data_IF_288543580981
#
_entry.id   IF_288543580981
#
_cell.length_a   1.000
_cell.length_b   1.000
_cell.length_c   1.000
_cell.angle_alpha   90.00
_cell.angle_beta   90.00
_cell.angle_gamma   90.00
#
_symmetry.space_group_name_H-M   'P 1'
#
loop_
_entity.id
_entity.type
_entity.pdbx_description
1 polymer ?
#
# COMPACT_ATOMS: atom_id res chain seq x y z
N UNK A 1 -37.83 9.25 28.02
CA UNK A 1 -37.11 9.53 26.70
C UNK A 1 -37.55 9.09 25.58
N UNK A 2 -37.67 9.49 24.08
CA UNK A 2 -38.29 8.83 22.89
C UNK A 2 -37.07 7.88 22.57
N UNK A 3 -37.44 7.04 21.73
CA UNK A 3 -36.76 5.81 21.03
C UNK A 3 -35.78 7.22 19.76
N UNK A 4 -36.60 7.72 19.56
CA UNK A 4 -35.48 8.84 18.35
C UNK A 4 -34.33 9.63 19.43
N UNK A 5 -34.52 9.69 20.37
CA UNK A 5 -33.76 10.77 21.15
C UNK A 5 -32.26 9.86 21.51
N UNK A 6 -32.55 8.94 21.92
CA UNK A 6 -31.21 7.80 22.29
C UNK A 6 -30.64 7.58 20.99
N UNK A 7 -31.25 7.36 19.33
CA UNK A 7 -30.72 7.14 18.59
C UNK A 7 -29.88 8.35 18.22
N UNK A 8 -30.29 9.39 18.47
CA UNK A 8 -29.73 10.49 18.28
C UNK A 8 -28.43 10.54 19.00
N UNK A 9 -28.46 10.60 20.09
CA UNK A 9 -27.78 10.87 21.13
C UNK A 9 -26.27 9.36 21.02
N UNK A 10 -26.89 8.45 20.50
CA UNK A 10 -25.48 7.23 20.57
C UNK A 10 -25.06 7.81 19.19
N UNK A 11 -25.79 8.36 17.92
CA UNK A 11 -25.17 8.83 16.40
C UNK A 11 -24.00 9.86 17.12
N UNK A 12 -24.08 10.95 17.86
CA UNK A 12 -23.75 11.86 18.21
C UNK A 12 -22.41 11.63 18.90
N UNK A 13 -22.42 10.90 19.94
CA UNK A 13 -21.68 9.88 20.80
C UNK A 13 -20.60 9.01 19.68
N UNK A 14 -21.14 8.71 18.93
CA UNK A 14 -19.97 7.62 18.15
C UNK A 14 -19.04 8.69 17.52
N UNK A 15 -19.91 9.35 16.82
CA UNK A 15 -18.97 10.27 15.79
C UNK A 15 -18.19 11.31 16.71
N UNK A 16 -18.21 11.69 17.30
CA UNK A 16 -17.25 12.46 18.36
C UNK A 16 -16.24 11.34 19.21
N UNK A 17 -16.86 10.15 19.28
CA UNK A 17 -15.38 9.25 19.82
C UNK A 17 -14.63 9.16 18.82
N UNK A 18 -14.91 9.19 17.24
CA UNK A 18 -14.56 8.63 16.04
C UNK A 18 -13.57 9.79 15.59
N UNK A 19 -14.05 11.16 16.14
CA UNK A 19 -13.27 12.00 16.08
C UNK A 19 -12.26 12.69 16.86
N UNK A 20 -12.27 11.98 18.29
CA UNK A 20 -11.42 12.29 19.09
C UNK A 20 -10.49 11.03 18.54
N UNK A 21 -11.07 9.82 18.71
CA UNK A 21 -9.69 8.59 18.25
C UNK A 21 -8.62 9.12 17.02
N UNK A 22 -9.31 10.03 15.71
CA UNK A 22 -8.49 10.44 14.97
C UNK A 22 -7.68 11.61 15.20
N UNK A 23 -8.08 12.71 16.52
CA UNK A 23 -6.85 13.82 16.77
C UNK A 23 -6.40 12.80 17.52
N UNK A 24 -5.84 12.11 17.98
CA UNK A 24 -5.14 11.60 18.92
C UNK A 24 -4.53 10.35 18.20
N UNK A 25 -5.07 9.51 16.97
CA UNK A 25 -3.69 9.18 16.20
C UNK A 25 -2.96 10.49 15.66
N UNK A 26 -3.44 11.61 15.28
CA UNK A 26 -2.55 12.78 14.68
C UNK A 26 -1.02 13.24 15.41
N UNK A 27 -1.32 12.90 16.65
CA UNK A 27 -0.53 12.99 17.50
C UNK A 27 0.84 12.57 17.70
N UNK A 28 0.61 11.34 17.12
CA UNK A 28 1.82 9.99 17.02
C UNK A 28 2.62 10.80 15.60
N UNK A 29 3.81 11.12 16.28
CA UNK A 29 4.98 11.18 15.15
C UNK A 29 4.90 10.31 13.76
N UNK A 30 5.08 11.31 12.84
CA UNK A 30 5.62 10.21 11.40
C UNK A 30 6.76 9.64 11.56
N UNK A 31 6.66 7.90 11.10
CA UNK A 31 8.26 7.39 10.89
C UNK A 31 8.63 7.56 9.91
N UNK A 32 9.65 8.10 9.68
CA UNK A 32 11.20 8.21 8.29
C UNK A 32 11.90 7.27 8.10
N UNK A 33 12.06 6.13 9.06
CA UNK A 33 13.19 5.74 8.90
C UNK A 33 14.29 5.66 9.49
N UNK A 34 14.15 6.27 10.87
CA UNK A 34 14.90 6.34 12.02
C UNK A 34 16.03 5.51 12.46
N UNK A 35 17.27 5.18 12.06
CA UNK A 35 18.23 4.02 12.28
C UNK A 35 18.94 3.77 13.71
N UNK A 36 18.25 4.68 14.63
CA UNK A 36 18.62 4.64 15.95
C UNK A 36 17.31 3.77 16.62
N UNK A 37 18.13 2.66 17.63
CA UNK A 37 17.17 1.59 18.00
C UNK A 37 16.43 2.02 18.85
N UNK A 38 16.62 3.45 19.75
CA UNK A 38 15.69 4.09 21.21
C UNK A 38 14.72 4.20 20.32
N UNK A 39 15.09 5.67 19.32
CA UNK A 39 14.11 6.07 18.86
C UNK A 39 13.03 5.20 18.14
N UNK A 40 13.21 4.15 17.68
CA UNK A 40 11.92 2.94 17.21
C UNK A 40 11.50 2.41 18.10
N UNK A 41 12.06 2.12 19.03
CA UNK A 41 11.33 1.25 20.05
C UNK A 41 10.02 2.10 20.78
N UNK A 42 11.10 3.90 21.00
CA UNK A 42 9.86 4.41 21.55
C UNK A 42 8.67 5.01 20.62
N UNK A 43 8.73 4.95 19.62
CA UNK A 43 7.76 5.20 18.60
C UNK A 43 6.79 4.30 18.61
N UNK A 44 7.28 2.86 18.30
CA UNK A 44 6.50 1.76 18.59
C UNK A 44 6.09 1.67 19.75
N UNK A 45 6.52 1.77 21.43
CA UNK A 45 5.84 1.94 22.59
C UNK A 45 4.66 3.35 22.51
N UNK A 46 4.72 3.58 22.04
CA UNK A 46 3.68 5.06 21.93
C UNK A 46 2.48 4.74 20.80
N UNK A 47 2.82 4.28 19.85
CA UNK A 47 1.63 3.55 18.84
C UNK A 47 1.18 2.31 19.52
N UNK A 48 1.99 1.37 20.14
CA UNK A 48 1.13 0.37 20.66
C UNK A 48 0.20 1.04 22.21
N UNK A 49 0.86 1.91 22.89
CA UNK A 49 0.04 1.99 24.07
C UNK A 49 -1.17 2.75 23.39
N UNK A 50 -1.35 4.08 22.35
CA UNK A 50 -2.04 4.29 21.88
C UNK A 50 -3.24 3.55 21.26
N UNK A 51 -3.37 2.51 20.66
CA UNK A 51 -3.90 1.64 20.48
C UNK A 51 -4.68 0.71 21.03
N UNK A 52 -4.00 0.49 22.38
CA UNK A 52 -4.60 -0.44 23.09
C UNK A 52 -5.77 0.41 23.93
N UNK A 53 -5.01 1.96 24.67
CA UNK A 53 -6.18 2.61 24.76
C UNK A 53 -7.68 2.82 24.04
N UNK A 54 -7.10 3.12 22.36
CA UNK A 54 -8.59 2.89 21.80
C UNK A 54 -9.16 1.59 21.57
N UNK A 55 -8.70 0.42 21.97
CA UNK A 55 -9.02 -0.87 21.68
C UNK A 55 -9.35 -0.78 20.19
N UNK A 56 -8.37 -0.61 19.72
CA UNK A 56 -8.13 -1.36 17.73
C UNK A 56 -7.56 -2.51 17.60
N UNK A 57 -8.78 -3.19 16.55
CA UNK A 57 -8.78 -4.41 16.32
C UNK A 57 -7.92 -4.15 15.26
N UNK A 58 -6.57 -5.64 14.98
CA UNK A 58 -5.15 -5.54 14.24
C UNK A 58 -5.24 -4.63 13.04
N UNK A 59 -6.16 -5.00 12.42
CA UNK A 59 -6.63 -4.53 10.47
C UNK A 59 -6.56 -3.20 10.73
N UNK A 60 -6.92 -2.35 11.88
CA UNK A 60 -7.43 -0.98 12.18
C UNK A 60 -5.63 -0.63 12.53
N UNK A 61 -4.69 -1.38 13.22
CA UNK A 61 -3.79 -1.19 13.78
C UNK A 61 -2.82 -0.90 12.31
N UNK A 62 -2.74 -1.92 11.94
CA UNK A 62 -1.97 -1.95 10.33
C UNK A 62 -2.42 -0.87 9.76
N UNK A 63 -3.52 -0.24 9.69
CA UNK A 63 -3.98 0.59 8.64
C UNK A 63 -3.35 2.16 9.07
N UNK A 64 -3.47 2.58 10.64
CA UNK A 64 -3.12 3.78 11.00
C UNK A 64 -1.47 3.63 11.36
N UNK A 65 -0.96 2.55 11.09
CA UNK A 65 0.17 2.17 11.31
C UNK A 65 1.42 2.41 9.87
N UNK A 66 0.82 2.05 8.93
CA UNK A 66 1.00 2.56 7.56
C UNK A 66 0.88 3.98 6.99
N UNK A 67 0.00 4.33 7.48
CA UNK A 67 -0.84 5.74 7.32
C UNK A 67 0.32 6.97 8.44
N UNK A 68 1.51 6.73 9.19
CA UNK A 68 2.25 6.74 10.17
C UNK A 68 3.41 6.65 9.41
N UNK A 69 3.83 5.65 8.39
CA UNK A 69 5.50 5.88 7.65
C UNK A 69 5.13 6.95 6.64
N UNK A 70 6.47 7.57 6.97
CA UNK A 70 6.87 8.97 5.81
C UNK A 70 8.70 8.95 5.21
N UNK A 71 8.41 9.42 4.30
CA UNK A 71 10.00 9.57 3.80
C UNK A 71 10.43 8.38 3.63
N UNK A 72 11.82 7.69 3.50
CA UNK A 72 12.31 6.94 2.98
C UNK A 72 11.34 5.12 3.58
N UNK A 73 11.06 5.37 4.45
CA UNK A 73 9.87 4.30 5.10
C UNK A 73 9.03 4.42 4.65
N UNK A 74 8.43 4.69 4.13
CA UNK A 74 6.95 4.74 3.50
C UNK A 74 7.78 4.12 1.72
N UNK A 75 8.84 4.71 1.61
CA UNK A 75 9.68 4.21 0.10
C UNK A 75 9.52 3.05 0.19
N UNK A 76 10.23 2.54 0.89
CA UNK A 76 10.66 1.42 0.92
C UNK A 76 9.55 0.28 1.11
N UNK A 77 8.19 0.49 2.22
CA UNK A 77 6.85 -0.52 1.98
C UNK A 77 6.35 -0.40 0.21
N UNK A 78 6.09 0.68 -0.14
CA UNK A 78 5.73 0.66 -1.22
C UNK A 78 6.62 0.24 -2.24
N UNK A 79 8.17 0.17 -2.27
CA UNK A 79 8.40 -0.56 -3.21
C UNK A 79 8.70 -1.68 -2.81
N UNK A 80 8.41 -2.47 -1.71
CA UNK A 80 8.33 -3.97 -1.27
C UNK A 80 7.33 -4.15 -2.09
N UNK A 81 5.72 -3.69 -1.65
CA UNK A 81 4.35 -4.17 -2.59
C UNK A 81 4.46 -4.19 -4.02
N UNK A 82 5.36 -2.87 -4.62
CA UNK A 82 5.72 -3.17 -6.14
C UNK A 82 6.32 -3.83 -6.30
N UNK A 83 7.43 -4.51 -6.22
CA UNK A 83 8.24 -6.02 -6.37
C UNK A 83 7.57 -7.15 -5.99
N UNK A 84 6.94 -7.21 -5.25
CA UNK A 84 5.63 -8.10 -5.70
C UNK A 84 4.96 -8.74 -6.35
N UNK A 85 4.38 -7.74 -7.60
CA UNK A 85 3.44 -7.49 -8.69
C UNK A 85 3.80 -8.78 -9.37
N UNK A 86 2.64 -9.42 -9.60
CA UNK A 86 3.59 -10.78 -11.11
C UNK A 86 1.78 -10.65 -11.74
N UNK A 87 1.77 -11.39 -13.01
CA UNK A 87 0.57 -11.56 -13.54
C UNK A 87 -0.20 -12.95 -13.24
N UNK A 88 -1.14 -12.82 -12.46
CA UNK A 88 -1.82 -13.98 -12.25
C UNK A 88 -2.63 -14.81 -13.45
N UNK A 89 -2.97 -16.31 -12.81
CA UNK A 89 -3.07 -17.28 -13.55
C UNK A 89 -4.10 -17.18 -15.25
N UNK A 90 -5.26 -16.36 -14.63
CA UNK A 90 -6.03 -16.10 -15.53
C UNK A 90 -6.17 -14.51 -15.89
N UNK A 91 -4.51 -13.46 -15.89
CA UNK A 91 -4.27 -12.11 -15.88
C UNK A 91 -4.21 -12.55 -17.65
N UNK A 92 -4.31 -11.22 -18.33
CA UNK A 92 -4.35 -10.96 -19.58
C UNK A 92 -2.92 -9.98 -19.25
N UNK A 93 -1.85 -9.95 -20.23
CA UNK A 93 -0.24 -9.46 -20.28
C UNK A 93 -1.11 -7.74 -19.96
N UNK A 94 -1.66 -7.42 -21.09
CA UNK A 94 -2.30 -5.67 -21.00
C UNK A 94 -2.66 -5.61 -19.72
N UNK A 95 -4.01 -6.47 -19.42
CA UNK A 95 -3.99 -6.03 -17.87
C UNK A 95 -3.71 -5.98 -17.05
N UNK A 96 -2.27 -6.86 -16.61
CA UNK A 96 -1.45 -6.92 -16.09
C UNK A 96 -0.27 -5.34 -15.86
N UNK A 97 -0.07 -5.11 -17.02
CA UNK A 97 0.75 -3.78 -17.33
C UNK A 97 0.03 -2.49 -17.31
N UNK A 98 -1.48 -2.94 -17.35
CA UNK A 98 -2.31 -1.42 -16.90
C UNK A 98 -2.39 -1.50 -15.19
N UNK A 99 -2.04 -2.81 -14.57
CA UNK A 99 -1.89 -2.83 -13.31
C UNK A 99 -0.97 -1.59 -12.60
N UNK A 100 0.03 -2.92 -13.20
CA UNK A 100 1.69 -2.20 -12.91
C UNK A 100 1.64 -0.67 -13.07
N UNK A 101 1.22 -0.16 -14.25
CA UNK A 101 0.95 1.10 -14.23
C UNK A 101 0.33 2.28 -13.45
N UNK A 102 -0.62 1.53 -12.93
CA UNK A 102 -2.30 2.40 -12.08
C UNK A 102 -1.18 2.26 -10.63
N UNK A 103 -0.68 1.35 -10.16
CA UNK A 103 -0.03 1.18 -9.16
C UNK A 103 1.47 2.26 -9.11
N UNK A 104 2.13 2.25 -10.22
CA UNK A 104 2.98 3.42 -10.30
C UNK A 104 3.08 4.79 -10.12
N UNK A 105 1.57 4.79 -10.99
CA UNK A 105 0.97 6.95 -10.52
C UNK A 105 0.63 7.27 -9.16
N UNK A 106 0.57 5.64 -8.51
CA UNK A 106 0.14 6.38 -7.23
C UNK A 106 1.29 6.44 -6.15
N UNK A 107 2.49 5.72 -6.33
CA UNK A 107 3.69 5.54 -6.09
C UNK A 107 4.97 6.03 -6.93
N UNK A 108 4.33 6.80 -7.66
CA UNK A 108 5.49 8.16 -8.37
C UNK A 108 6.37 8.37 -7.48
N UNK A 109 6.36 9.00 -6.59
CA UNK A 109 7.64 9.63 -5.76
C UNK A 109 8.36 8.70 -5.53
N UNK A 110 8.23 7.34 -5.13
CA UNK A 110 8.91 6.15 -4.26
C UNK A 110 9.59 5.53 -5.48
N UNK A 111 8.66 5.10 -6.60
CA UNK A 111 9.25 4.16 -7.69
C UNK A 111 9.57 4.72 -9.12
N UNK A 112 10.96 4.13 -9.41
CA UNK A 112 11.89 4.44 -10.63
C UNK A 112 11.60 4.06 -11.85
N UNK A 113 11.53 4.34 -12.92
CA UNK A 113 10.80 3.69 -14.15
C UNK A 113 11.85 2.62 -14.24
N UNK A 114 12.88 2.22 -13.98
CA UNK A 114 13.94 0.90 -13.99
C UNK A 114 13.15 -0.18 -13.25
N UNK A 115 12.91 0.60 -12.23
CA UNK A 115 12.01 -0.62 -11.25
C UNK A 115 10.75 -0.89 -11.61
N UNK A 116 9.74 0.23 -12.07
CA UNK A 116 8.60 -0.79 -13.46
C UNK A 116 9.26 -1.36 -14.52
N UNK A 117 9.90 -0.97 -15.36
CA UNK A 117 10.29 -2.00 -16.18
C UNK A 117 10.70 -3.48 -15.76
N UNK A 118 11.40 -3.23 -14.63
CA UNK A 118 11.91 -4.21 -13.99
C UNK A 118 10.65 -5.55 -13.34
N UNK A 119 9.64 -5.22 -12.78
CA UNK A 119 8.67 -5.57 -12.41
C UNK A 119 7.48 -6.14 -14.10
N UNK A 120 7.37 -5.54 -14.89
CA UNK A 120 6.71 -5.78 -15.81
C UNK A 120 7.55 -6.80 -16.77
N UNK A 121 8.93 -6.95 -16.54
CA UNK A 121 9.79 -7.40 -17.20
C UNK A 121 9.84 -9.37 -16.42
N UNK A 122 9.95 -9.13 -15.34
CA UNK A 122 10.01 -10.08 -14.38
C UNK A 122 8.84 -10.70 -14.01
N UNK A 123 7.73 -10.08 -13.70
CA UNK A 123 6.29 -10.47 -13.35
C UNK A 123 5.82 -10.98 -14.86
N UNK A 124 5.79 -10.72 -15.95
CA UNK A 124 4.98 -11.82 -16.64
C UNK A 124 5.46 -13.15 -16.73
N UNK A 125 4.26 -13.46 -17.17
CA UNK A 125 4.63 -15.44 -16.77
C UNK A 125 5.25 -16.13 -17.98
N UNK A 126 6.22 -16.91 -17.44
CA UNK A 126 7.43 -17.80 -18.09
C UNK A 126 7.02 -18.51 -19.58
N UNK A 127 5.59 -18.57 -19.52
CA UNK A 127 5.28 -19.32 -20.82
C UNK A 127 4.76 -18.17 -22.10
N UNK A 128 4.46 -17.25 -20.97
CA UNK A 128 4.30 -15.89 -22.04
C UNK A 128 6.00 -15.38 -22.92
N UNK A 129 7.18 -15.55 -21.97
CA UNK A 129 8.10 -15.02 -22.47
C UNK A 129 9.04 -16.11 -23.80
N UNK A 130 8.96 -17.31 -23.00
CA UNK A 130 9.31 -18.21 -23.83
C UNK A 130 8.00 -17.96 -25.53
N UNK A 131 7.44 -17.82 -25.62
CA UNK A 131 5.79 -17.33 -26.81
C UNK A 131 7.14 -16.45 -27.12
N UNK A 132 7.41 -15.52 -26.47
CA UNK A 132 7.83 -14.36 -27.30
C UNK A 132 9.28 -14.61 -27.53
N UNK A 133 9.78 -15.05 -27.27
CA UNK A 133 11.31 -15.73 -27.68
C UNK A 133 11.26 -16.75 -28.76
N UNK A 134 10.30 -17.41 -28.58
CA UNK A 134 10.05 -18.52 -29.95
C UNK A 134 9.96 -17.50 -31.14
N UNK A 135 8.97 -16.35 -31.13
CA UNK A 135 8.09 -16.30 -32.42
C UNK A 135 8.90 -14.47 -32.15
N UNK A 136 10.16 -14.39 -31.58
CA UNK A 136 11.10 -12.98 -32.19
C UNK A 136 10.99 -12.20 -33.65
N UNK A 137 11.09 -13.98 -34.03
CA UNK A 137 11.83 -13.65 -35.71
C UNK A 137 10.39 -13.06 -36.47
N UNK A 138 9.03 -13.47 -36.33
CA UNK A 138 7.65 -13.25 -37.15
C UNK A 138 7.19 -12.01 -36.39
N UNK A 139 8.23 -11.44 -35.37
CA UNK A 139 7.55 -10.08 -34.64
C UNK A 139 8.24 -9.37 -35.27
N UNK A 140 9.36 -8.80 -35.50
CA UNK A 140 10.26 -8.02 -36.05
C UNK A 140 9.82 -7.64 -37.76
N UNK A 141 8.78 -8.51 -38.39
CA UNK A 141 8.16 -8.14 -39.52
C UNK A 141 6.69 -7.41 -39.75
N UNK A 142 7.08 -6.29 -39.02
CA UNK A 142 5.42 -5.48 -38.84
C UNK A 142 4.79 -5.83 -40.28
N UNK A 143 5.54 -5.61 -41.68
CA UNK A 143 4.49 -5.45 -42.76
C UNK A 143 3.81 -6.86 -42.97
N UNK A 144 3.74 -7.84 -42.73
CA UNK A 144 2.39 -9.55 -42.34
C UNK A 144 1.32 -9.41 -41.35
N UNK A 145 1.23 -8.42 -40.87
CA UNK A 145 0.27 -8.20 -39.37
C UNK A 145 -0.61 -7.81 -39.80
#
# INVERSE_FOLDING_TARGET
>A
MSLMQEIETNSMETRQLHSSQKEAIKKIAEFSGESNEIDIDEWLYDLNNLFSLMRLKDETRILETMGKLAGPALRCQLLQEFVHIHQEENQSVTSFYEHVIRKYRKARQCITEQQVITVLQTGVKNSLKEYLIRNEKDITKPDEW
#
